data_IF_529583091442
#
_entry.id   IF_529583091442
#
_cell.length_a   1.000
_cell.length_b   1.000
_cell.length_c   1.000
_cell.angle_alpha   90.00
_cell.angle_beta   90.00
_cell.angle_gamma   90.00
#
_symmetry.space_group_name_H-M   'P 1'
#
loop_
_entity.id
_entity.type
_entity.pdbx_description
1 polymer ?
#
# COMPACT_ATOMS: atom_id res chain seq x y z
N UNK A 1 6.93 -3.04 21.38
CA UNK A 1 5.73 -2.18 20.78
C UNK A 1 5.29 -3.12 19.50
N UNK A 2 4.34 -3.61 18.98
CA UNK A 2 3.92 -4.23 17.50
C UNK A 2 3.95 -3.55 16.43
N UNK A 3 4.51 -4.17 15.79
CA UNK A 3 4.54 -3.28 14.23
C UNK A 3 3.50 -1.74 14.05
N UNK A 4 2.40 -2.38 14.50
CA UNK A 4 0.72 -2.13 14.01
C UNK A 4 0.70 -0.74 14.48
N UNK A 5 1.06 -0.59 16.49
CA UNK A 5 1.27 0.07 16.90
C UNK A 5 2.09 1.67 17.44
N UNK A 6 3.10 1.23 16.45
CA UNK A 6 3.81 2.59 15.93
C UNK A 6 3.34 4.08 15.75
N UNK A 7 3.16 5.30 16.85
CA UNK A 7 2.54 6.12 16.83
C UNK A 7 2.58 7.14 15.21
N UNK A 8 3.70 6.65 14.41
CA UNK A 8 3.89 7.49 13.25
C UNK A 8 3.26 6.99 12.32
N UNK A 9 3.14 5.48 12.21
CA UNK A 9 2.35 4.53 10.74
C UNK A 9 0.83 5.11 11.34
N UNK A 10 0.46 5.10 12.68
CA UNK A 10 -1.25 5.31 13.00
C UNK A 10 -1.34 6.66 12.24
N UNK A 11 -0.59 7.92 13.06
CA UNK A 11 -0.63 8.90 12.25
C UNK A 11 -0.66 9.01 10.72
N UNK A 12 0.32 8.98 10.01
CA UNK A 12 -0.30 8.68 8.54
C UNK A 12 -0.70 8.02 7.99
N UNK A 13 -1.05 6.92 8.70
CA UNK A 13 -2.90 6.36 8.22
C UNK A 13 -3.65 7.35 8.15
N UNK A 14 -3.88 7.90 9.35
CA UNK A 14 -5.41 8.67 10.14
C UNK A 14 -5.23 9.63 8.91
N UNK A 15 -3.74 10.73 8.62
CA UNK A 15 -3.94 11.64 7.88
C UNK A 15 -4.31 11.14 6.06
N UNK A 16 -4.03 10.67 5.73
CA UNK A 16 -4.23 9.67 4.64
C UNK A 16 -5.35 9.60 4.45
N UNK A 17 -6.04 8.86 5.05
CA UNK A 17 -7.69 8.47 5.63
C UNK A 17 -8.11 9.63 5.65
N UNK A 18 -8.36 10.67 6.36
CA UNK A 18 -8.64 12.09 6.18
C UNK A 18 -8.98 12.73 4.97
N UNK A 19 -7.44 12.74 3.92
CA UNK A 19 -7.63 12.86 2.58
C UNK A 19 -8.77 12.05 1.94
N UNK A 20 -8.24 10.89 2.14
CA UNK A 20 -9.24 9.95 1.13
C UNK A 20 -10.59 10.46 0.93
N UNK A 21 -11.38 10.80 2.28
CA UNK A 21 -12.67 10.61 2.87
C UNK A 21 -12.99 12.41 2.12
N UNK A 22 -12.06 13.49 2.47
CA UNK A 22 -12.38 14.66 1.63
C UNK A 22 -12.45 14.69 0.57
N UNK A 23 -11.31 13.97 -0.05
CA UNK A 23 -11.08 13.95 -1.40
C UNK A 23 -12.70 13.21 -2.18
N UNK A 24 -13.56 12.29 -1.59
CA UNK A 24 -14.27 11.53 -1.80
C UNK A 24 -15.70 12.85 -1.90
N UNK A 25 -15.53 13.40 -0.71
CA UNK A 25 -16.59 14.95 -0.37
C UNK A 25 -16.05 15.75 -1.91
N UNK A 26 -15.04 15.85 -2.05
CA UNK A 26 -14.48 17.15 -3.09
C UNK A 26 -14.71 16.80 -4.42
N UNK A 27 -14.28 15.33 -4.87
CA UNK A 27 -14.92 15.19 -6.25
C UNK A 27 -15.93 13.86 -6.76
N UNK A 28 -16.80 13.86 -5.33
CA UNK A 28 -17.96 13.10 -5.99
C UNK A 28 -17.82 11.82 -6.94
N UNK A 29 -16.80 10.87 -6.91
CA UNK A 29 -16.35 10.11 -8.09
C UNK A 29 -17.99 9.17 -7.69
N UNK A 30 -18.39 8.80 -8.93
CA UNK A 30 -19.69 7.28 -8.66
C UNK A 30 -19.32 5.93 -8.32
N UNK A 31 -17.70 5.85 -8.08
CA UNK A 31 -16.79 4.46 -7.82
C UNK A 31 -16.34 4.73 -6.38
N UNK A 32 -15.99 6.34 -5.90
CA UNK A 32 -15.27 6.44 -5.06
C UNK A 32 -16.09 7.32 -3.31
N UNK A 33 -16.18 6.25 -2.33
CA UNK A 33 -16.87 6.88 -1.14
C UNK A 33 -16.18 6.40 -0.04
N UNK A 34 -16.45 6.92 0.90
CA UNK A 34 -15.94 6.85 2.05
C UNK A 34 -15.92 5.55 2.59
N UNK A 35 -16.41 4.40 2.31
CA UNK A 35 -16.32 2.98 2.16
C UNK A 35 -15.17 2.06 1.73
N UNK A 36 -15.03 2.54 0.32
CA UNK A 36 -14.14 1.81 -0.13
C UNK A 36 -12.57 2.52 0.28
N UNK A 37 -12.77 3.94 0.58
CA UNK A 37 -11.76 4.71 1.32
C UNK A 37 -10.91 3.90 2.72
N UNK A 38 -12.20 3.79 3.31
CA UNK A 38 -11.81 2.86 4.51
C UNK A 38 -11.43 1.46 4.19
N UNK A 39 -12.23 0.46 3.56
CA UNK A 39 -11.56 -0.75 3.18
C UNK A 39 -10.77 -1.09 2.63
N UNK A 40 -10.10 -0.01 1.92
CA UNK A 40 -8.42 -0.38 1.04
C UNK A 40 -7.41 0.22 1.81
N UNK A 41 -7.49 1.59 2.62
CA UNK A 41 -6.70 2.28 3.55
C UNK A 41 -6.41 0.64 4.54
N UNK A 42 -7.53 0.25 5.52
CA UNK A 42 -7.24 -0.89 6.57
C UNK A 42 -6.37 -1.98 6.31
N UNK A 43 -6.83 -2.58 4.71
CA UNK A 43 -6.33 -3.80 3.97
C UNK A 43 -5.22 -3.19 4.07
N UNK A 44 -4.33 -2.14 3.14
CA UNK A 44 -3.21 -1.92 3.09
C UNK A 44 -2.08 -1.50 4.11
N UNK A 45 -2.81 -1.35 5.56
CA UNK A 45 -2.39 -1.08 6.88
C UNK A 45 -1.85 -3.02 7.46
N UNK A 46 -2.98 -3.49 7.43
CA UNK A 46 -2.73 -4.71 8.09
C UNK A 46 -2.18 -5.50 7.26
N UNK A 47 -2.05 -5.71 5.85
CA UNK A 47 -0.60 -6.62 5.18
C UNK A 47 0.52 -5.83 4.76
N UNK A 48 0.27 -4.41 4.75
CA UNK A 48 1.97 -4.20 4.93
C UNK A 48 2.64 -4.85 4.96
N UNK A 49 3.23 -5.53 6.30
CA UNK A 49 4.20 -6.38 6.92
C UNK A 49 4.78 -7.27 5.95
N UNK A 50 3.02 -7.86 5.56
CA UNK A 50 3.38 -9.51 4.96
C UNK A 50 4.12 -9.14 3.56
N UNK A 51 3.46 -7.94 3.23
CA UNK A 51 4.20 -7.45 1.42
C UNK A 51 5.68 -7.12 1.46
N UNK A 52 5.77 -6.57 2.56
CA UNK A 52 7.47 -5.79 3.04
C UNK A 52 7.93 -6.82 3.06
N UNK A 53 7.95 -7.88 3.86
CA UNK A 53 8.31 -9.56 4.08
C UNK A 53 8.85 -10.49 2.68
N UNK A 54 7.74 -10.53 1.83
CA UNK A 54 7.76 -10.93 0.39
C UNK A 54 8.96 -10.22 -0.33
N UNK A 55 8.86 -8.84 -0.45
CA UNK A 55 9.71 -8.12 -1.36
C UNK A 55 11.03 -8.53 -0.89
N UNK A 56 11.77 -8.77 0.73
CA UNK A 56 12.95 -9.39 0.97
C UNK A 56 13.27 -10.38 0.36
N UNK A 57 12.05 -11.53 1.20
CA UNK A 57 11.99 -12.79 0.13
C UNK A 57 12.27 -12.84 -1.15
N UNK A 58 12.21 -11.81 -2.09
CA UNK A 58 12.17 -11.89 -3.34
C UNK A 58 11.17 -12.87 -3.75
N UNK A 59 10.17 -12.76 -2.89
CA UNK A 59 8.90 -13.48 -3.04
C UNK A 59 7.60 -12.70 -4.28
N UNK A 60 7.84 -12.46 -4.84
CA UNK A 60 7.51 -11.51 -5.97
C UNK A 60 6.13 -11.68 -6.29
N UNK A 61 5.63 -13.46 -6.21
CA UNK A 61 4.44 -13.47 -6.59
C UNK A 61 3.38 -13.24 -5.27
N UNK A 62 3.93 -13.31 -4.20
CA UNK A 62 3.33 -13.27 -2.50
C UNK A 62 3.35 -11.42 -2.71
N UNK A 63 4.20 -10.80 -3.13
CA UNK A 63 3.97 -9.62 -3.30
C UNK A 63 2.71 -8.63 -4.03
N UNK A 64 2.82 -9.21 -5.40
CA UNK A 64 2.21 -9.35 -6.39
C UNK A 64 0.51 -9.65 -5.94
N UNK A 65 0.45 -10.69 -5.48
CA UNK A 65 -0.86 -10.64 -4.72
C UNK A 65 -1.51 -9.74 -3.44
N UNK A 66 -0.40 -9.53 -2.45
CA UNK A 66 -1.10 -8.48 -1.89
C UNK A 66 -1.29 -7.10 -2.07
N UNK A 67 -0.29 -6.42 -3.15
CA UNK A 67 -0.91 -5.52 -3.84
C UNK A 67 -2.13 -5.58 -4.38
N UNK A 68 -2.64 -6.35 -5.54
CA UNK A 68 -3.75 -6.61 -6.27
C UNK A 68 -4.66 -6.94 -5.54
N UNK A 69 -4.67 -7.68 -4.41
CA UNK A 69 -5.91 -7.99 -3.58
C UNK A 69 -5.60 -6.43 -2.83
N UNK A 70 -4.95 -5.80 -2.21
CA UNK A 70 -5.44 -4.58 -2.06
C UNK A 70 -5.78 -3.20 -2.28
N UNK A 71 -5.77 -3.52 -3.89
CA UNK A 71 -5.42 -1.97 -4.45
C UNK A 71 -6.95 -2.54 -5.59
N UNK A 72 -7.12 -3.83 -6.17
CA UNK A 72 -7.80 -4.12 -7.37
C UNK A 72 -9.27 -5.00 -6.76
N UNK A 73 -8.86 -6.06 -5.48
CA UNK A 73 -9.70 -7.20 -4.98
C UNK A 73 -10.85 -6.26 -4.05
N UNK A 74 -10.17 -5.75 -3.36
CA UNK A 74 -11.23 -4.70 -2.41
C UNK A 74 -11.82 -3.85 -2.57
N UNK A 75 -11.16 -3.23 -4.39
CA UNK A 75 -12.36 -2.00 -4.83
C UNK A 75 -13.25 -3.18 -5.80
N UNK A 76 -13.01 -4.04 -6.64
CA UNK A 76 -13.97 -4.90 -7.16
C UNK A 76 -15.23 -5.81 -6.25
N UNK A 77 -14.58 -5.57 -5.20
CA UNK A 77 -15.48 -6.48 -4.43
C UNK A 77 -16.69 -5.82 -3.94
N UNK A 78 -15.71 -4.59 -3.60
CA UNK A 78 -16.60 -3.27 -2.84
C UNK A 78 -17.77 -3.11 -3.93
N UNK A 79 -17.49 -2.50 -5.06
CA UNK A 79 -18.06 -2.28 -5.75
C UNK A 79 -19.77 -3.04 -6.06
N UNK A 80 -19.14 -4.13 -5.87
CA UNK A 80 -20.54 -5.26 -6.86
C UNK A 80 -20.63 -5.72 -5.94
N UNK A 81 -20.49 -5.54 -4.31
CA UNK A 81 -21.71 -5.44 -2.95
C UNK A 81 -22.27 -4.46 -3.08
N UNK A 82 -21.95 -3.37 -3.67
CA UNK A 82 -22.57 -1.92 -3.54
C UNK A 82 -23.39 -1.56 -4.54
N UNK A 83 -23.58 -2.84 -5.75
CA UNK A 83 -24.12 -2.14 -7.43
C UNK A 83 -23.94 -0.84 -7.54
N UNK A 84 -22.27 -0.76 -7.53
CA UNK A 84 -21.53 0.67 -8.67
C UNK A 84 -21.06 0.13 -9.52
N UNK A 85 -20.29 1.14 -10.53
CA UNK A 85 -20.29 1.01 -11.49
C UNK A 85 -18.44 0.77 -11.56
N UNK A 86 -17.65 -0.57 -12.27
CA UNK A 86 -16.21 -0.59 -12.27
C UNK A 86 -15.81 0.33 -13.35
N UNK A 87 -16.68 1.06 -14.34
CA UNK A 87 -15.75 1.95 -15.24
C UNK A 87 -14.20 2.32 -15.37
N UNK A 88 -14.15 3.27 -14.21
CA UNK A 88 -13.17 3.68 -13.59
C UNK A 88 -12.06 2.72 -12.72
N UNK A 89 -12.48 1.07 -12.79
CA UNK A 89 -11.42 0.46 -11.93
C UNK A 89 -9.69 0.59 -12.45
N UNK A 90 -9.47 0.45 -13.67
CA UNK A 90 -8.20 0.87 -14.29
C UNK A 90 -7.27 2.54 -13.94
N UNK A 91 -8.18 3.09 -14.06
CA UNK A 91 -7.74 4.46 -13.38
C UNK A 91 -7.76 4.17 -11.77
N UNK A 92 -8.54 3.83 -10.85
CA UNK A 92 -8.36 3.57 -9.46
C UNK A 92 -6.87 2.73 -9.37
N UNK A 93 -7.07 1.16 -10.51
CA UNK A 93 -5.76 0.55 -10.10
C UNK A 93 -4.43 1.56 -10.14
N UNK A 94 -4.41 2.24 -11.06
CA UNK A 94 -3.11 3.32 -11.41
C UNK A 94 -2.83 4.25 -9.97
N UNK A 95 -3.83 5.02 -9.56
CA UNK A 95 -3.91 6.14 -8.06
C UNK A 95 -3.37 5.33 -7.16
N UNK A 96 -4.24 4.00 -6.73
CA UNK A 96 -4.21 3.45 -5.64
C UNK A 96 -2.93 2.85 -5.66
N UNK A 97 -2.33 1.88 -6.40
CA UNK A 97 -1.16 1.40 -6.51
C UNK A 97 -0.07 2.49 -6.09
N UNK A 98 0.02 3.53 -6.79
CA UNK A 98 1.19 4.36 -6.14
C UNK A 98 1.03 5.23 -4.68
N UNK A 99 -0.76 4.96 -4.19
CA UNK A 99 -1.12 5.50 -2.76
C UNK A 99 -0.30 3.92 -1.99
N UNK A 100 -0.53 2.42 -2.09
CA UNK A 100 0.23 1.59 -1.88
C UNK A 100 1.21 1.55 -1.82
N UNK A 101 2.18 2.05 -2.78
CA UNK A 101 4.00 1.80 -2.80
C UNK A 101 4.06 3.09 -2.18
N UNK A 102 3.83 4.33 -1.77
CA UNK A 102 3.89 5.48 -0.77
C UNK A 102 3.89 5.44 0.45
N UNK A 103 2.82 4.56 1.05
CA UNK A 103 2.25 3.93 2.14
C UNK A 103 3.47 2.64 2.20
N UNK A 104 3.90 1.82 1.54
CA UNK A 104 5.30 0.92 1.53
C UNK A 104 6.76 1.60 2.10
N UNK A 105 6.59 3.03 0.84
CA UNK A 105 7.92 3.87 1.25
C UNK A 105 8.27 4.47 2.70
N UNK A 106 6.55 4.84 3.18
CA UNK A 106 6.65 5.76 4.71
C UNK A 106 7.03 4.68 5.86
N UNK A 107 6.02 3.73 5.48
CA UNK A 107 6.34 2.66 6.59
C UNK A 107 7.12 1.48 7.30
N UNK A 108 7.78 1.24 6.13
CA UNK A 108 9.01 0.15 5.77
C UNK A 108 10.58 0.76 5.32
N UNK A 109 10.76 1.48 4.22
CA UNK A 109 11.90 2.41 3.97
C UNK A 109 12.42 3.47 4.74
N UNK A 110 11.43 4.20 4.69
CA UNK A 110 12.18 5.47 5.67
C UNK A 110 12.73 5.36 7.24
N UNK A 111 11.70 4.26 7.96
CA UNK A 111 12.66 4.23 9.21
C UNK A 111 13.68 3.36 8.77
N UNK A 112 13.90 2.50 7.80
CA UNK A 112 15.45 1.51 7.68
C UNK A 112 16.24 2.33 7.37
N UNK A 113 15.93 3.13 6.61
CA UNK A 113 17.12 4.66 6.06
C UNK A 113 17.46 5.28 7.45
N UNK A 114 16.45 5.82 8.15
CA UNK A 114 16.70 6.28 9.87
C UNK A 114 17.32 5.63 10.22
N UNK A 115 17.42 4.42 10.50
CA UNK A 115 18.25 3.49 11.18
C UNK A 115 19.35 3.06 10.23
N UNK A 116 20.17 3.72 8.87
CA UNK A 116 21.28 3.69 8.84
C UNK A 116 21.06 1.89 8.25
N UNK A 117 19.70 0.73 7.99
CA UNK A 117 19.85 -0.79 7.76
C UNK A 117 19.92 -0.78 6.03
N UNK A 118 19.92 0.04 5.63
CA UNK A 118 19.74 -0.44 3.89
C UNK A 118 20.68 -1.20 3.60
N UNK A 119 21.64 -0.66 3.88
CA UNK A 119 23.20 -1.49 3.23
C UNK A 119 23.10 -3.24 3.75
N UNK A 120 22.43 -3.26 4.40
CA UNK A 120 22.34 -5.11 4.60
C UNK A 120 21.32 -5.58 3.70
N UNK A 121 20.64 -5.16 3.34
CA UNK A 121 19.53 -5.70 2.39
C UNK A 121 19.58 -5.28 0.67
N UNK A 122 20.37 -4.93 0.36
CA UNK A 122 20.80 -4.72 -1.25
C UNK A 122 21.98 -5.40 -1.41
N UNK A 123 22.28 -6.80 -1.52
CA UNK A 123 23.01 -7.87 -1.96
C UNK A 123 24.12 -7.05 -2.98
N UNK A 124 24.69 -5.73 -3.05
CA UNK A 124 25.53 -5.73 -4.61
C UNK A 124 26.51 -6.28 -4.72
N UNK A 125 26.23 -7.21 -4.68
CA UNK A 125 27.43 -8.08 -5.45
C UNK A 125 28.45 -7.59 -6.10
N UNK A 126 29.34 -6.77 -5.95
CA UNK A 126 30.30 -6.51 -6.89
C UNK A 126 30.93 -7.71 -7.78
N UNK A 127 30.37 -7.29 -9.04
CA UNK A 127 31.31 -8.00 -9.85
C UNK A 127 32.40 -7.65 -10.13
N UNK A 128 33.40 -7.64 -9.32
CA UNK A 128 34.80 -7.25 -9.91
C UNK A 128 35.87 -8.61 -8.95
N UNK A 129 36.66 -9.42 -9.74
CA UNK A 129 37.35 -10.16 -9.06
C UNK A 129 37.43 -11.96 -9.20
N UNK A 130 36.98 -12.04 -10.53
CA UNK A 130 37.48 -13.41 -11.07
C UNK A 130 37.58 -13.22 -12.57
N UNK A 131 39.08 -12.49 -12.91
CA UNK A 131 39.76 -12.88 -14.58
C UNK A 131 41.38 -12.62 -13.88
#
# INVERSE_FOLDING_TARGET
>A
MSWYLMPWRIATLLIGLLLLVLGADYYQFGDWDYGISVLMALATYALMPRFHAALLQRDWLVAALILVFCVDTTYTAYLQAMAMTLELRWVNFGASASLFGFCWIVWCLLPMLWQGKIRSVLPFKSVRGQA
#
